data_IF_133197583984
#
_entry.id   IF_133197583984
#
_cell.length_a   1.000
_cell.length_b   1.000
_cell.length_c   1.000
_cell.angle_alpha   90.00
_cell.angle_beta   90.00
_cell.angle_gamma   90.00
#
_symmetry.space_group_name_H-M   'P 1'
#
loop_
_entity.id
_entity.type
_entity.pdbx_description
1 polymer ?
#
# COMPACT_ATOMS: atom_id res chain seq x y z
N UNK A 1 -19.01 -0.16 -5.30
CA UNK A 1 -17.44 0.58 -5.23
C UNK A 1 -18.02 1.50 -5.39
N UNK A 2 -17.32 2.26 -3.92
CA UNK A 2 -17.34 4.17 -3.77
C UNK A 2 -17.08 4.40 -5.18
N UNK A 3 -17.58 5.61 -5.20
CA UNK A 3 -16.38 7.17 -6.08
C UNK A 3 -14.99 6.64 -5.81
N UNK A 4 -14.65 7.44 -4.93
CA UNK A 4 -13.29 7.20 -4.60
C UNK A 4 -12.17 6.05 -5.19
N UNK A 5 -12.84 4.57 -4.94
CA UNK A 5 -12.20 3.60 -5.66
C UNK A 5 -11.63 3.67 -6.83
N UNK A 6 -13.34 4.36 -7.92
CA UNK A 6 -12.94 3.86 -9.35
C UNK A 6 -11.96 5.28 -9.88
N UNK A 7 -12.02 6.49 -8.89
CA UNK A 7 -11.31 7.86 -9.23
C UNK A 7 -9.47 7.36 -8.79
N UNK A 8 -9.58 6.48 -8.11
CA UNK A 8 -8.01 6.10 -7.92
C UNK A 8 -7.62 5.34 -9.33
N UNK A 9 -8.65 4.46 -9.48
CA UNK A 9 -8.49 3.17 -10.80
C UNK A 9 -8.15 4.09 -11.82
N UNK A 10 -8.86 4.89 -12.10
CA UNK A 10 -8.81 5.60 -13.54
C UNK A 10 -7.64 6.96 -13.62
N UNK A 11 -7.45 7.30 -12.34
CA UNK A 11 -5.93 7.98 -12.24
C UNK A 11 -4.63 6.93 -12.27
N UNK A 12 -4.56 5.61 -11.69
CA UNK A 12 -3.64 4.93 -11.76
C UNK A 12 -3.26 4.21 -13.56
N UNK A 13 -4.52 3.91 -14.01
CA UNK A 13 -4.59 3.48 -15.32
C UNK A 13 -4.13 4.62 -16.47
N UNK A 14 -4.47 6.07 -15.73
CA UNK A 14 -3.90 6.88 -17.15
C UNK A 14 -2.18 7.41 -16.73
N UNK A 15 -1.82 6.25 -15.70
CA UNK A 15 0.03 6.71 -15.45
C UNK A 15 -0.04 7.01 -14.25
N UNK A 16 -0.90 7.94 -13.18
CA UNK A 16 -0.85 8.47 -12.25
C UNK A 16 -0.46 7.07 -10.88
N UNK A 17 0.87 8.67 -10.77
CA UNK A 17 1.34 8.02 -9.49
C UNK A 17 0.80 7.48 -7.75
N UNK A 18 0.32 6.54 -7.45
CA UNK A 18 -0.59 6.54 -6.53
C UNK A 18 0.87 6.16 -5.10
N UNK A 19 0.28 7.03 -4.25
CA UNK A 19 1.67 6.26 -3.01
C UNK A 19 -0.25 6.04 -1.67
N UNK A 20 0.68 4.87 -1.09
CA UNK A 20 -0.75 4.61 0.10
C UNK A 20 -0.32 5.97 1.77
N UNK A 21 -1.59 6.23 1.86
CA UNK A 21 -1.41 6.86 3.43
C UNK A 21 -3.12 7.19 3.73
N UNK A 22 -2.51 6.09 4.89
CA UNK A 22 -4.03 5.52 5.86
C UNK A 22 -4.65 7.22 6.81
N UNK A 23 -4.42 8.46 6.46
CA UNK A 23 -4.38 9.43 7.59
C UNK A 23 -4.10 8.85 9.33
N UNK A 24 -3.41 7.83 9.14
CA UNK A 24 -3.25 7.86 10.75
C UNK A 24 -2.87 8.79 11.72
N UNK A 25 -3.95 9.08 12.55
CA UNK A 25 -3.72 10.65 13.79
C UNK A 25 -5.17 11.22 13.39
N UNK A 26 -5.87 11.11 12.59
CA UNK A 26 -7.37 11.47 12.57
C UNK A 26 -7.98 10.06 13.64
N UNK A 27 -9.35 11.03 13.92
CA UNK A 27 -10.00 10.29 15.10
C UNK A 27 -10.61 8.72 14.07
N UNK A 28 -10.02 7.60 14.66
CA UNK A 28 -10.58 6.11 14.10
C UNK A 28 -9.59 5.69 13.37
N UNK A 29 -8.51 6.50 13.02
CA UNK A 29 -7.32 6.14 12.06
C UNK A 29 -5.90 5.39 12.87
N UNK A 30 -5.95 4.01 13.03
CA UNK A 30 -4.65 3.74 13.76
C UNK A 30 -3.36 3.81 13.15
N UNK A 31 -2.48 4.14 13.25
CA UNK A 31 -1.33 4.19 12.85
C UNK A 31 -0.76 2.32 13.05
N UNK A 32 -0.27 2.12 11.86
CA UNK A 32 -0.29 0.36 11.81
C UNK A 32 -1.04 -0.18 11.03
N UNK A 33 -2.23 -0.60 11.85
CA UNK A 33 -3.74 -1.11 11.26
C UNK A 33 -3.99 -0.82 9.92
N UNK A 34 -4.42 0.61 9.94
CA UNK A 34 -4.91 1.67 9.07
C UNK A 34 -4.27 1.30 7.51
N UNK A 35 -2.36 1.23 7.47
CA UNK A 35 -2.08 1.83 6.93
C UNK A 35 -2.40 0.11 5.49
N UNK A 36 -2.37 -0.81 6.62
CA UNK A 36 -2.42 -2.11 5.68
C UNK A 36 -3.88 -2.43 5.34
N UNK A 37 -4.93 -1.53 5.93
CA UNK A 37 -6.59 -1.88 5.30
C UNK A 37 -5.89 -0.93 3.90
N UNK A 38 -5.18 0.30 4.07
CA UNK A 38 -5.52 1.01 2.71
C UNK A 38 -4.91 0.57 1.38
N UNK A 39 -3.49 -0.41 1.96
CA UNK A 39 -3.15 -1.54 0.85
C UNK A 39 -4.07 -2.65 0.81
N UNK A 40 -4.69 -3.00 1.49
CA UNK A 40 -6.26 -3.77 0.52
C UNK A 40 -6.83 -3.21 -0.24
N UNK A 41 -7.34 -1.48 -0.01
CA UNK A 41 -8.33 -0.51 -0.38
C UNK A 41 -7.64 -0.64 -1.86
N UNK A 42 -6.27 -0.39 -2.27
CA UNK A 42 -5.45 0.20 -3.60
C UNK A 42 -5.67 -1.13 -4.15
N UNK A 43 -5.30 -2.20 -3.49
CA UNK A 43 -5.89 -3.87 -4.74
C UNK A 43 -7.23 -3.43 -4.84
N UNK A 44 -8.30 -3.86 -4.41
CA UNK A 44 -9.66 -3.49 -4.79
C UNK A 44 -10.28 -2.62 -5.41
N UNK A 45 -9.04 -1.55 -5.15
CA UNK A 45 -9.07 0.25 -6.51
C UNK A 45 -8.63 -0.47 -8.09
N UNK A 46 -8.30 -1.64 -8.18
CA UNK A 46 -7.50 -2.38 -9.23
C UNK A 46 -6.12 -2.28 -9.59
N UNK A 47 -5.30 -1.74 -8.36
CA UNK A 47 -3.63 -2.00 -8.33
C UNK A 47 -3.32 -3.89 -7.74
N UNK A 48 -2.40 -4.31 -8.78
CA UNK A 48 -1.94 -5.17 -8.34
C UNK A 48 -1.37 -5.08 -6.78
N UNK A 49 -0.76 -6.69 -5.97
CA UNK A 49 -0.22 -6.43 -4.95
C UNK A 49 0.99 -5.82 -5.02
N UNK A 50 1.53 -6.08 -6.02
CA UNK A 50 3.23 -5.50 -6.52
C UNK A 50 2.59 -4.00 -6.18
N UNK A 51 2.08 -3.48 -7.01
CA UNK A 51 1.79 -1.72 -7.17
C UNK A 51 1.97 -0.78 -5.56
N UNK A 52 0.77 -1.83 -5.04
CA UNK A 52 0.37 -1.55 -3.64
C UNK A 52 1.55 -1.16 -2.72
N UNK A 53 2.25 -2.34 -2.64
CA UNK A 53 3.27 -2.28 -2.09
C UNK A 53 4.66 -1.34 -2.42
N UNK A 54 4.78 -1.44 -3.46
CA UNK A 54 5.45 -0.19 -4.25
C UNK A 54 5.12 1.26 -4.02
N UNK A 55 3.64 1.47 -3.73
CA UNK A 55 3.10 2.56 -3.32
C UNK A 55 3.17 3.04 -1.83
N UNK A 56 3.57 2.40 -0.92
CA UNK A 56 4.22 2.09 0.34
C UNK A 56 5.24 2.64 0.68
N UNK A 57 6.07 2.49 -0.41
CA UNK A 57 7.63 2.62 -0.17
C UNK A 57 8.31 3.60 -0.97
N UNK A 58 8.76 4.39 -0.87
CA UNK A 58 9.68 5.50 -1.55
C UNK A 58 10.88 4.76 -1.55
N UNK A 59 11.73 3.71 -0.85
CA UNK A 59 12.69 3.37 -0.81
C UNK A 59 12.57 1.89 -1.88
N UNK A 60 14.43 1.75 -2.23
CA UNK A 60 14.64 0.51 -2.36
C UNK A 60 16.18 -0.07 -2.15
N UNK A 61 15.89 -1.66 -2.21
CA UNK A 61 16.69 -2.73 -1.64
C UNK A 61 18.38 -2.76 -3.08
N UNK A 62 19.10 -1.65 -2.25
CA UNK A 62 20.13 -0.99 -2.82
C UNK A 62 21.33 -0.83 -2.23
N UNK A 63 22.92 -1.26 -2.49
CA UNK A 63 24.00 -0.90 -1.65
C UNK A 63 23.99 0.76 -1.67
N UNK A 64 23.93 1.34 -0.21
CA UNK A 64 24.20 2.73 0.21
C UNK A 64 22.80 3.22 0.32
N UNK A 65 21.54 2.44 0.50
CA UNK A 65 20.56 3.04 1.04
C UNK A 65 20.34 3.03 2.53
N UNK A 66 19.69 3.36 3.29
CA UNK A 66 19.18 3.00 4.31
C UNK A 66 18.63 1.78 4.95
N UNK A 67 19.36 0.92 5.74
CA UNK A 67 19.14 -0.30 6.36
C UNK A 67 17.48 -0.60 6.81
N UNK A 68 16.69 0.03 6.17
CA UNK A 68 15.08 0.03 6.70
C UNK A 68 14.19 -0.72 5.55
N UNK A 69 14.18 -2.34 6.38
CA UNK A 69 14.06 -3.52 5.88
C UNK A 69 12.50 -4.36 6.92
N UNK A 70 11.70 -4.27 6.13
CA UNK A 70 10.70 -5.50 6.47
C UNK A 70 11.10 -6.99 5.98
N UNK A 71 10.64 -7.40 7.19
CA UNK A 71 10.46 -9.43 6.53
C UNK A 71 9.06 -9.52 6.98
N UNK A 72 8.18 -10.56 6.49
CA UNK A 72 7.06 -11.02 7.03
C UNK A 72 7.00 -12.64 6.85
N UNK A 73 6.30 -13.36 6.88
CA UNK A 73 5.92 -14.67 6.78
C UNK A 73 5.09 -14.63 5.32
N UNK A 74 5.69 -14.93 4.32
CA UNK A 74 4.60 -15.56 3.38
C UNK A 74 5.53 -14.95 2.36
N UNK A 75 4.50 -14.53 1.30
CA UNK A 75 4.47 -13.95 -0.24
C UNK A 75 3.93 -12.80 -0.13
N UNK A 76 4.02 -11.41 0.46
CA UNK A 76 3.56 -10.42 0.26
C UNK A 76 2.93 -10.03 -0.98
N UNK A 77 3.25 -10.69 -2.06
CA UNK A 77 2.92 -10.35 -3.94
C UNK A 77 1.30 -10.96 -3.57
N UNK A 78 0.96 -11.57 -2.89
CA UNK A 78 -0.43 -12.70 -2.77
C UNK A 78 -1.54 -11.65 -2.34
N UNK A 79 -0.89 -11.07 -1.18
CA UNK A 79 -1.84 -10.51 -0.55
C UNK A 79 -1.44 -10.05 0.82
N UNK A 80 -1.89 -8.12 0.85
CA UNK A 80 -1.46 -7.40 1.67
C UNK A 80 -1.52 -7.59 3.47
N UNK A 81 -2.58 -8.56 4.01
CA UNK A 81 -2.82 -8.79 5.06
C UNK A 81 -1.88 -10.25 5.69
N UNK A 82 -0.34 -10.14 4.99
CA UNK A 82 0.79 -11.13 5.87
C UNK A 82 1.56 -10.15 6.17
N UNK A 83 1.66 -8.61 6.52
CA UNK A 83 1.90 -8.05 7.20
C UNK A 83 1.29 -7.24 8.42
N UNK A 84 0.19 -8.09 9.21
CA UNK A 84 -0.13 -8.01 10.64
C UNK A 84 0.11 -8.98 11.37
N UNK A 85 1.37 -9.83 11.23
CA UNK A 85 1.57 -10.85 12.17
C UNK A 85 3.34 -10.62 12.53
#
# INVERSE_FOLDING_TARGET
MSVLHSRAQAFHAAGGRVIAASDAGVPGVFAGPSLIRELELLVEAGLTPQEALVADHVGAVSPGRAADLLVVDGNPCRTSRQCTR
#
